data_IF_522454448326
#
_entry.id   IF_522454448326
#
_cell.length_a   1.000
_cell.length_b   1.000
_cell.length_c   1.000
_cell.angle_alpha   90.00
_cell.angle_beta   90.00
_cell.angle_gamma   90.00
#
_symmetry.space_group_name_H-M   'P 1'
#
loop_
_entity.id
_entity.type
_entity.pdbx_description
1 polymer ?
#
# COMPACT_ATOMS: atom_id res chain seq x y z
N UNK A 1 12.55 -2.46 -13.70
CA UNK A 1 13.48 -3.47 -12.92
C UNK A 1 15.22 -3.36 -12.82
N UNK A 2 16.24 -4.17 -13.99
CA UNK A 2 17.09 -4.28 -13.97
C UNK A 2 18.01 -3.66 -13.67
N UNK A 3 18.25 -2.03 -14.01
CA UNK A 3 18.86 -0.41 -13.61
C UNK A 3 18.08 -0.20 -12.26
N UNK A 4 17.03 -0.54 -11.41
CA UNK A 4 16.63 -0.06 -10.46
C UNK A 4 17.04 -1.30 -9.32
N UNK A 5 17.77 -2.35 -9.74
CA UNK A 5 18.34 -3.27 -8.90
C UNK A 5 19.70 -3.24 -8.72
N UNK A 6 20.05 -2.31 -9.39
CA UNK A 6 22.20 -2.39 -9.32
C UNK A 6 22.34 -1.78 -7.61
N UNK A 7 21.98 -0.35 -7.51
CA UNK A 7 22.00 -0.36 -6.15
C UNK A 7 21.95 -1.52 -4.87
N UNK A 8 20.97 -2.28 -5.17
CA UNK A 8 20.86 -3.66 -4.19
C UNK A 8 22.27 -4.41 -4.34
N UNK A 9 23.07 -4.34 -5.55
CA UNK A 9 24.14 -5.32 -5.55
C UNK A 9 25.20 -4.43 -5.32
N UNK A 10 25.18 -3.70 -4.53
CA UNK A 10 26.64 -3.36 -3.20
C UNK A 10 26.58 -3.98 -1.99
N UNK A 11 27.83 -3.70 -1.47
CA UNK A 11 28.08 -4.60 -0.14
C UNK A 11 27.11 -4.04 0.82
N UNK A 12 25.90 -2.88 0.59
CA UNK A 12 25.52 -2.72 1.36
C UNK A 12 23.79 -2.58 1.03
N UNK A 13 23.45 -3.19 0.06
CA UNK A 13 22.43 -3.29 -0.92
C UNK A 13 21.34 -3.96 -0.06
N UNK A 14 21.66 -4.89 0.66
CA UNK A 14 20.56 -5.70 1.82
C UNK A 14 20.33 -4.68 2.97
N UNK A 15 20.75 -3.46 3.36
CA UNK A 15 20.36 -2.52 4.09
C UNK A 15 19.19 -1.76 3.19
N UNK A 16 19.37 -1.56 2.22
CA UNK A 16 18.95 -0.83 1.15
C UNK A 16 17.33 -1.47 0.74
N UNK A 17 17.72 -2.70 0.59
CA UNK A 17 16.45 -3.59 0.30
C UNK A 17 15.35 -3.59 1.22
N UNK A 18 15.75 -3.62 2.55
CA UNK A 18 15.11 -3.41 4.16
C UNK A 18 14.41 -2.42 4.20
N UNK A 19 15.15 -1.25 4.34
CA UNK A 19 14.76 -0.05 4.45
C UNK A 19 13.10 -0.01 4.00
N UNK A 20 13.65 -0.13 1.65
CA UNK A 20 12.59 -0.11 1.00
C UNK A 20 11.54 -1.45 1.36
N UNK A 21 11.42 -2.57 1.83
CA UNK A 21 10.56 -3.28 1.86
C UNK A 21 9.46 -3.16 2.88
N UNK A 22 10.34 -2.74 3.90
CA UNK A 22 9.55 -1.97 5.66
C UNK A 22 8.99 -1.00 4.92
N UNK A 23 9.23 -0.21 4.41
CA UNK A 23 8.50 1.44 4.42
C UNK A 23 6.87 1.36 3.60
N UNK A 24 7.39 0.25 2.35
CA UNK A 24 6.32 -0.12 1.19
C UNK A 24 5.38 -0.73 1.81
N UNK A 25 5.47 -1.53 2.90
CA UNK A 25 4.48 -2.42 3.51
C UNK A 25 3.83 -1.63 4.32
N UNK A 26 4.30 -0.96 5.20
CA UNK A 26 4.14 -0.03 6.58
C UNK A 26 3.15 1.24 5.96
N UNK A 27 3.86 1.53 4.78
CA UNK A 27 3.06 3.10 4.78
C UNK A 27 2.42 3.17 3.41
N UNK A 28 3.54 2.42 2.05
CA UNK A 28 2.30 2.01 0.68
C UNK A 28 1.40 1.21 0.65
N UNK A 29 1.56 0.05 0.95
CA UNK A 29 0.30 -1.01 0.66
C UNK A 29 -0.65 -0.80 1.55
N UNK A 30 -0.36 -0.27 2.86
CA UNK A 30 -1.25 0.08 3.87
C UNK A 30 -2.52 0.82 3.39
N UNK A 31 -2.14 2.18 3.19
CA UNK A 31 -2.79 3.24 2.59
C UNK A 31 -3.77 2.86 1.70
N UNK A 32 -2.71 2.72 0.48
CA UNK A 32 -3.67 2.10 -0.59
C UNK A 32 -4.76 0.39 -0.50
N UNK A 33 -4.67 -0.18 0.16
CA UNK A 33 -5.55 -0.92 1.05
C UNK A 33 -6.60 -0.58 1.87
N UNK A 34 -5.87 0.12 2.70
CA UNK A 34 -7.45 0.83 3.30
C UNK A 34 -8.16 1.89 3.08
N UNK A 35 -7.52 2.72 1.88
CA UNK A 35 -8.53 3.51 0.90
C UNK A 35 -9.10 2.24 0.01
N UNK A 36 -9.03 1.48 -0.41
CA UNK A 36 -9.92 0.13 -1.14
C UNK A 36 -10.58 -0.42 0.10
N UNK A 37 -10.37 -0.65 0.88
CA UNK A 37 -10.74 -1.26 2.03
C UNK A 37 -12.51 0.09 2.99
N UNK A 38 -12.49 0.96 2.72
CA UNK A 38 -13.37 1.95 3.14
C UNK A 38 -14.15 2.43 1.44
N UNK A 39 -13.96 2.13 0.85
CA UNK A 39 -14.64 2.33 -0.57
C UNK A 39 -15.26 0.80 -1.19
N UNK A 40 -14.72 -0.50 -0.77
CA UNK A 40 -15.40 -1.19 -1.07
C UNK A 40 -16.53 -1.68 0.09
N UNK A 41 -15.96 -1.35 1.36
CA UNK A 41 -17.13 -1.89 2.95
C UNK A 41 -17.80 -0.69 3.02
N UNK A 42 -17.83 0.45 2.75
CA UNK A 42 -18.54 1.88 3.31
C UNK A 42 -19.07 2.37 2.17
N UNK A 43 -18.00 2.87 0.73
CA UNK A 43 -19.11 3.58 -0.23
C UNK A 43 -19.87 2.30 -0.62
N UNK A 44 -19.19 1.63 -1.63
CA UNK A 44 -20.08 0.90 -2.86
C UNK A 44 -20.90 -0.23 -2.15
N UNK A 45 -20.54 -0.96 -0.64
CA UNK A 45 -21.42 -1.50 0.13
C UNK A 45 -20.90 -2.88 0.09
N UNK A 46 -20.78 -3.62 1.51
CA UNK A 46 -19.72 -4.84 1.02
C UNK A 46 -21.10 -6.04 0.86
N UNK A 47 -22.28 -6.04 1.04
CA UNK A 47 -23.41 -6.70 0.68
C UNK A 47 -23.49 -6.78 -1.12
N UNK A 48 -23.29 -5.45 -1.38
CA UNK A 48 -23.41 -5.45 -3.54
C UNK A 48 -22.15 -6.05 -3.69
N UNK A 49 -21.25 -6.47 -3.07
CA UNK A 49 -19.90 -6.82 -3.82
C UNK A 49 -20.11 -8.11 -3.12
N UNK A 50 -20.89 -8.77 -2.52
CA UNK A 50 -20.61 -10.46 -1.81
C UNK A 50 -22.05 -10.89 -3.06
N UNK A 51 -22.93 -10.35 -3.41
CA UNK A 51 -24.31 -10.55 -3.98
C UNK A 51 -23.39 -10.70 -5.11
N UNK A 52 -22.52 -10.01 -6.09
CA UNK A 52 -21.71 -10.08 -7.34
C UNK A 52 -21.21 -11.16 -7.12
N UNK A 53 -20.02 -11.34 -6.11
CA UNK A 53 -19.15 -12.64 -5.87
C UNK A 53 -20.06 -13.49 -6.47
N UNK A 54 -21.12 -14.17 -5.48
CA UNK A 54 -22.08 -15.49 -5.28
C UNK A 54 -22.60 -15.76 -6.72
N UNK A 55 -23.34 -14.60 -6.97
CA UNK A 55 -23.68 -14.86 -8.56
C UNK A 55 -22.83 -15.60 -9.78
N UNK A 56 -21.60 -14.56 -9.30
CA UNK A 56 -20.75 -15.49 -10.36
C UNK A 56 -19.76 -16.59 -10.16
N UNK A 57 -19.78 -16.89 -8.81
CA UNK A 57 -19.63 -18.17 -8.29
C UNK A 57 -20.31 -19.78 -7.95
N UNK A 58 -19.26 -20.56 -7.82
CA UNK A 58 -20.76 -21.83 -7.63
C UNK A 58 -20.43 -21.87 -6.11
N UNK A 59 -19.92 -21.15 -5.51
CA UNK A 59 -19.83 -20.88 -3.97
C UNK A 59 -20.24 -19.92 -3.00
N UNK A 60 -21.46 -19.77 -2.35
CA UNK A 60 -22.12 -18.99 -1.58
C UNK A 60 -20.69 -17.97 -0.39
N UNK A 61 -20.66 -16.74 -0.93
CA UNK A 61 -19.66 -15.74 0.51
C UNK A 61 -21.07 -15.52 1.09
N UNK A 62 -20.47 -16.19 2.58
CA UNK A 62 -21.37 -15.79 3.92
C UNK A 62 -21.28 -14.74 4.68
N UNK A 63 -22.09 -14.22 5.59
CA UNK A 63 -22.05 -12.79 6.10
C UNK A 63 -20.68 -12.53 6.82
N UNK A 64 -20.16 -13.40 6.79
CA UNK A 64 -18.98 -13.35 7.85
C UNK A 64 -18.05 -12.54 6.93
N UNK A 65 -17.91 -12.58 5.46
CA UNK A 65 -17.01 -11.86 4.58
C UNK A 65 -17.63 -10.29 4.52
N UNK A 66 -18.65 -9.62 4.69
CA UNK A 66 -18.56 -8.35 4.98
C UNK A 66 -18.11 -7.83 6.12
N UNK A 67 -18.28 -8.80 7.74
CA UNK A 67 -17.50 -8.49 8.91
C UNK A 67 -15.70 -8.27 8.28
N UNK A 68 -15.39 -9.19 8.02
CA UNK A 68 -13.97 -8.77 7.55
C UNK A 68 -13.24 -7.60 6.63
N UNK A 69 -14.47 -7.48 5.73
CA UNK A 69 -13.93 -6.36 4.80
C UNK A 69 -14.17 -5.09 5.48
N UNK A 70 -15.34 -4.80 6.43
CA UNK A 70 -16.10 -4.08 7.40
C UNK A 70 -14.92 -3.83 8.63
N UNK A 71 -14.50 -4.73 8.83
CA UNK A 71 -14.07 -4.54 10.36
C UNK A 71 -12.84 -4.64 10.21
N UNK A 72 -12.50 -6.48 10.33
CA UNK A 72 -11.39 -7.28 10.50
C UNK A 72 -10.14 -6.47 9.33
N UNK A 73 -10.40 -6.19 8.33
CA UNK A 73 -9.17 -5.71 7.86
C UNK A 73 -8.73 -3.91 7.94
N UNK A 74 -10.04 -2.87 7.90
CA UNK A 74 -9.42 -1.84 8.55
C UNK A 74 -8.79 -2.20 9.54
N UNK A 75 -9.48 -2.32 10.99
CA UNK A 75 -8.75 -2.72 12.20
C UNK A 75 -7.34 -2.91 12.47
N UNK A 76 -7.14 -4.38 11.19
CA UNK A 76 -5.76 -5.13 10.89
C UNK A 76 -4.52 -3.74 10.77
N UNK A 77 -5.02 -2.66 9.92
CA UNK A 77 -4.32 -2.37 9.31
C UNK A 77 -4.18 -1.21 10.29
N UNK A 78 -5.22 -0.68 10.69
CA UNK A 78 -4.91 0.80 11.43
C UNK A 78 -4.14 -0.07 12.84
N UNK A 79 -3.83 -1.46 13.27
CA UNK A 79 -3.19 -1.46 14.50
C UNK A 79 -2.07 -1.76 14.00
N UNK A 80 -1.55 -1.96 12.78
CA UNK A 80 -0.21 -1.76 12.33
C UNK A 80 0.73 -0.22 11.99
N UNK A 81 -0.19 0.37 11.72
CA UNK A 81 0.12 1.63 11.42
C UNK A 81 0.35 2.31 12.82
N UNK A 82 -0.69 2.04 14.13
CA UNK A 82 -0.54 2.56 15.60
C UNK A 82 0.98 2.13 15.77
N UNK A 83 1.33 0.46 15.18
CA UNK A 83 2.36 0.07 16.50
C UNK A 83 3.33 0.41 15.44
N UNK A 84 3.60 1.17 14.34
CA UNK A 84 4.86 1.59 13.76
C UNK A 84 4.84 3.20 14.17
N UNK A 85 3.97 3.96 14.50
CA UNK A 85 3.97 5.21 15.34
C UNK A 85 4.21 5.21 16.76
N UNK A 86 4.16 4.22 16.95
CA UNK A 86 4.54 3.94 18.64
C UNK A 86 5.86 3.54 18.32
N UNK A 87 5.92 2.82 18.28
CA UNK A 87 7.30 2.63 17.94
C UNK A 87 8.30 3.72 17.58
N UNK A 88 8.05 4.78 16.42
CA UNK A 88 8.87 5.73 16.13
C UNK A 88 8.53 7.23 17.53
N UNK A 89 7.31 6.99 17.84
CA UNK A 89 7.20 7.91 19.37
C UNK A 89 7.64 7.46 20.28
N UNK A 90 8.56 6.59 20.41
CA UNK A 90 9.70 6.55 21.35
C UNK A 90 10.98 6.24 21.13
N UNK A 91 11.55 7.65 21.49
CA UNK A 91 12.95 7.67 21.08
C UNK A 91 14.32 6.89 21.17
N UNK A 92 14.44 5.71 20.76
CA UNK A 92 15.94 4.82 21.02
C UNK A 92 16.65 5.42 20.35
N UNK A 93 17.26 5.93 21.48
CA UNK A 93 18.83 6.35 21.03
C UNK A 93 19.54 7.52 19.76
N UNK A 94 20.84 7.85 19.73
CA UNK A 94 21.59 8.87 19.21
C UNK A 94 21.51 8.80 17.98
N UNK A 95 20.25 8.07 17.03
CA UNK A 95 20.52 8.31 15.71
C UNK A 95 19.44 9.04 15.12
N UNK A 96 20.05 9.91 14.97
CA UNK A 96 19.07 11.29 14.11
C UNK A 96 18.59 11.03 12.80
N UNK A 97 19.28 10.03 12.36
CA UNK A 97 19.01 9.75 11.19
C UNK A 97 18.02 9.25 10.29
N UNK A 98 16.95 8.48 10.91
CA UNK A 98 15.61 8.24 10.80
C UNK A 98 14.61 9.22 10.31
N UNK A 99 14.80 10.51 10.92
CA UNK A 99 14.06 11.17 10.12
C UNK A 99 14.07 11.76 8.94
N UNK A 100 15.36 11.19 8.56
CA UNK A 100 15.39 11.62 6.97
C UNK A 100 14.59 10.11 5.89
N UNK A 101 14.46 9.39 6.22
CA UNK A 101 13.15 8.41 5.76
C UNK A 101 12.06 8.36 5.64
N UNK A 102 11.43 9.37 6.68
CA UNK A 102 10.54 10.16 6.74
C UNK A 102 10.28 11.11 5.23
N UNK A 103 11.08 12.01 5.29
CA UNK A 103 11.55 12.65 3.75
C UNK A 103 11.40 11.81 2.43
N UNK A 104 12.64 10.88 2.45
CA UNK A 104 12.37 10.31 1.13
C UNK A 104 11.53 9.43 0.92
N UNK A 105 11.30 8.87 1.47
CA UNK A 105 10.13 7.49 1.37
C UNK A 105 8.57 8.29 1.29
N UNK A 106 8.06 9.56 1.86
CA UNK A 106 7.26 10.19 1.51
C UNK A 106 7.30 10.82 -0.10
N UNK A 107 8.31 11.35 -0.09
CA UNK A 107 8.41 11.43 -1.64
C UNK A 107 8.32 10.70 -2.84
N UNK A 108 9.06 9.52 -2.33
CA UNK A 108 8.30 8.22 -2.95
C UNK A 108 7.05 7.71 -2.95
N UNK A 109 6.21 7.97 -2.22
CA UNK A 109 4.76 7.81 -2.02
C UNK A 109 3.98 8.39 -2.99
N UNK A 110 4.42 9.95 -3.21
CA UNK A 110 4.18 10.77 -3.82
C UNK A 110 4.30 11.10 -5.09
N UNK A 111 5.95 10.84 -5.75
CA UNK A 111 6.36 10.51 -6.67
C UNK A 111 5.69 9.79 -7.81
N UNK A 112 5.55 8.48 -6.91
CA UNK A 112 5.34 7.54 -8.28
C UNK A 112 4.46 7.45 -8.95
N UNK A 113 2.67 7.60 -8.13
CA UNK A 113 1.59 8.11 -8.55
C UNK A 113 1.26 9.28 -9.67
N UNK A 114 2.13 10.12 -9.31
CA UNK A 114 2.08 11.42 -9.80
C UNK A 114 2.99 10.98 -11.39
N UNK A 115 4.41 10.10 -11.32
CA UNK A 115 4.39 9.98 -12.28
C UNK A 115 3.61 8.43 -13.54
N UNK A 116 2.97 7.95 -13.01
CA UNK A 116 2.27 6.66 -13.33
C UNK A 116 1.16 7.72 -14.40
N UNK A 117 0.54 8.63 -13.72
CA UNK A 117 -1.18 9.31 -13.99
C UNK A 117 -0.31 10.40 -15.15
N UNK A 118 0.73 10.99 -14.88
CA UNK A 118 1.49 11.79 -16.26
C UNK A 118 1.71 11.09 -17.43
N UNK A 119 2.55 9.80 -17.00
CA UNK A 119 2.74 8.43 -18.21
C UNK A 119 1.18 8.18 -18.54
N UNK A 120 0.26 7.95 -17.55
CA UNK A 120 -1.23 7.78 -18.52
C UNK A 120 -1.98 9.04 -19.15
N UNK A 121 -1.58 10.02 -19.20
CA UNK A 121 -2.31 11.27 -19.66
C UNK A 121 -1.06 11.56 -20.77
N UNK A 122 -0.15 10.84 -21.37
CA UNK A 122 0.77 10.76 -22.26
C UNK A 122 -0.06 10.24 -23.27
N UNK A 123 -0.57 10.65 -24.60
CA UNK A 123 -1.44 10.59 -25.43
C UNK A 123 -0.81 9.53 -26.24
N UNK A 124 -1.78 8.04 -25.88
CA UNK A 124 -1.22 6.90 -26.63
C UNK A 124 -1.38 7.25 -28.21
N UNK A 125 -0.27 6.75 -28.79
CA UNK A 125 -0.39 7.00 -29.95
C UNK A 125 -1.14 6.34 -30.79
N UNK A 126 -2.17 6.91 -31.60
CA UNK A 126 -3.57 6.39 -32.62
C UNK A 126 -2.93 4.78 -33.34
N UNK A 127 -3.42 4.00 -33.09
CA UNK A 127 -2.83 2.75 -34.08
C UNK A 127 -3.93 2.86 -35.46
N UNK A 128 -3.09 3.05 -36.40
CA UNK A 128 -4.08 3.34 -37.48
C UNK A 128 -4.28 1.70 -38.19
N UNK A 129 -5.08 1.84 -37.81
CA UNK A 129 -6.02 0.58 -38.59
C UNK A 129 -5.54 -0.72 -39.83
#
# INVERSE_FOLDING_TARGET
>A
AFILGLPMLTGSGLYILDIVDHFMNYWGLSLVVLGQVIIIGWAYGSDRMRKHITQNSSFRVGAWWDICIRWVLPMSILWMLFSEIRERAVPYGSFGLRSQEFLFCWLIIILLPIVADVFAMLPGRKQDK
#
